data_IF_477063953062
#
_entry.id   IF_477063953062
#
_cell.length_a   1.000
_cell.length_b   1.000
_cell.length_c   1.000
_cell.angle_alpha   90.00
_cell.angle_beta   90.00
_cell.angle_gamma   90.00
#
_symmetry.space_group_name_H-M   'P 1'
#
loop_
_entity.id
_entity.type
_entity.pdbx_description
1 polymer ?
#
# COMPACT_ATOMS: atom_id res chain seq x y z
N UNK A 1 -12.51 -1.57 -7.44
CA UNK A 1 -11.99 -0.18 -7.15
C UNK A 1 -10.73 -0.35 -8.02
N UNK A 2 -10.02 -1.30 -8.20
CA UNK A 2 -8.85 -1.73 -8.81
C UNK A 2 -8.88 -1.49 -11.02
N UNK A 3 -10.22 -2.46 -11.15
CA UNK A 3 -10.97 -2.18 -12.36
C UNK A 3 -11.22 -0.74 -12.65
N UNK A 4 -11.74 -0.04 -11.63
CA UNK A 4 -12.66 1.31 -12.53
C UNK A 4 -11.29 2.23 -12.50
N UNK A 5 -9.65 2.29 -12.22
CA UNK A 5 -8.73 2.69 -12.26
C UNK A 5 -8.38 2.62 -13.37
N UNK A 6 -8.00 0.96 -14.26
CA UNK A 6 -7.42 0.88 -15.07
C UNK A 6 -8.33 1.27 -16.03
N UNK A 7 -9.58 1.14 -16.35
CA UNK A 7 -11.12 1.50 -17.26
C UNK A 7 -10.71 2.99 -17.34
N UNK A 8 -10.84 3.33 -16.63
CA UNK A 8 -10.66 5.23 -16.46
C UNK A 8 -9.40 5.37 -17.03
N UNK A 9 -8.20 5.18 -16.59
CA UNK A 9 -7.43 5.81 -17.26
C UNK A 9 -6.94 5.04 -18.77
N UNK A 10 -7.11 3.83 -18.97
CA UNK A 10 -7.61 3.40 -20.84
C UNK A 10 -8.43 4.35 -21.39
N UNK A 11 -9.48 4.89 -20.99
CA UNK A 11 -10.36 5.66 -21.52
C UNK A 11 -9.83 7.04 -21.97
N UNK A 12 -9.03 7.28 -20.97
CA UNK A 12 -8.59 8.91 -20.92
C UNK A 12 -7.39 8.70 -22.21
N UNK A 13 -6.93 7.89 -22.80
CA UNK A 13 -6.22 8.35 -24.06
C UNK A 13 -4.87 9.14 -23.24
N UNK A 14 -4.26 8.72 -21.77
CA UNK A 14 -3.49 8.97 -21.45
C UNK A 14 -2.30 8.75 -21.59
N UNK A 15 -0.93 10.05 -22.01
CA UNK A 15 0.26 9.00 -21.67
C UNK A 15 0.86 8.41 -20.60
N UNK A 16 1.65 7.76 -20.60
CA UNK A 16 2.63 6.73 -19.70
C UNK A 16 2.89 7.58 -18.32
N UNK A 17 3.39 8.54 -18.81
CA UNK A 17 3.37 9.77 -17.39
C UNK A 17 2.23 10.27 -17.30
N UNK A 18 0.98 10.80 -17.43
CA UNK A 18 -0.07 10.85 -16.89
C UNK A 18 -0.64 9.70 -16.53
N UNK A 19 -0.27 8.70 -16.76
CA UNK A 19 -0.92 7.26 -16.11
C UNK A 19 -0.35 7.04 -15.02
N UNK A 20 1.03 7.22 -14.88
CA UNK A 20 2.18 6.98 -13.36
C UNK A 20 1.50 7.98 -13.04
N UNK A 21 1.49 9.15 -12.71
CA UNK A 21 0.96 10.14 -11.99
C UNK A 21 -0.61 9.71 -11.11
N UNK A 22 -1.73 9.14 -12.12
CA UNK A 22 -2.62 9.01 -11.83
C UNK A 22 -2.32 8.01 -10.85
N UNK A 23 -1.78 6.77 -11.47
CA UNK A 23 -1.97 5.91 -10.04
C UNK A 23 -0.94 5.52 -9.20
N UNK A 24 0.06 7.02 -9.31
CA UNK A 24 0.80 7.67 -7.48
C UNK A 24 -0.35 8.23 -6.55
N UNK A 25 -0.69 9.08 -7.32
CA UNK A 25 -2.12 9.37 -6.33
C UNK A 25 -2.99 9.25 -5.93
N UNK A 26 -3.64 8.10 -6.80
CA UNK A 26 -4.65 7.55 -6.33
C UNK A 26 -3.96 5.98 -5.27
N UNK A 27 -2.57 5.61 -5.45
CA UNK A 27 -2.26 4.50 -4.47
C UNK A 27 -1.88 5.03 -3.04
N UNK A 28 -1.31 6.57 -3.23
CA UNK A 28 -1.23 7.06 -1.66
C UNK A 28 -2.30 7.82 -1.14
N UNK A 29 -3.62 8.09 -2.10
CA UNK A 29 -4.89 8.53 -1.17
C UNK A 29 -5.14 6.71 -0.49
N UNK A 30 -5.68 5.38 -1.46
CA UNK A 30 -6.02 4.40 -0.57
C UNK A 30 -4.74 3.94 0.50
N UNK A 31 -3.25 4.45 0.35
CA UNK A 31 -2.86 4.30 1.72
C UNK A 31 -3.31 4.77 2.88
N UNK A 32 -3.75 6.06 2.84
CA UNK A 32 -3.82 7.17 3.64
C UNK A 32 -5.45 7.24 4.10
N UNK A 33 -6.46 6.50 3.60
CA UNK A 33 -7.41 5.46 4.15
C UNK A 33 -7.47 4.93 4.64
N UNK A 34 -6.57 3.68 4.13
CA UNK A 34 -6.42 2.34 4.77
C UNK A 34 -5.91 2.51 6.56
N UNK A 35 -5.02 3.96 6.39
CA UNK A 35 -4.31 3.98 7.14
C UNK A 35 -4.88 4.97 8.39
N UNK A 36 -5.18 5.49 8.29
CA UNK A 36 -6.53 6.56 8.71
C UNK A 36 -7.25 5.85 9.39
N UNK A 37 -8.06 4.77 8.91
CA UNK A 37 -9.02 3.50 9.26
C UNK A 37 -8.24 3.12 10.38
N UNK A 38 -7.04 2.44 9.99
CA UNK A 38 -6.05 1.73 11.19
C UNK A 38 -5.62 2.20 12.43
N UNK A 39 -5.41 3.61 11.97
CA UNK A 39 -5.48 4.55 13.39
C UNK A 39 -6.54 4.80 14.59
N UNK A 40 -7.89 5.01 13.56
CA UNK A 40 -8.71 4.71 14.81
C UNK A 40 -9.51 3.79 15.19
N UNK A 41 -9.17 2.36 14.60
CA UNK A 41 -9.51 1.17 15.21
C UNK A 41 -8.89 0.86 16.28
N UNK A 42 -7.93 1.38 15.85
CA UNK A 42 -6.68 0.99 17.48
C UNK A 42 -6.80 2.32 18.45
N UNK A 43 -7.55 3.66 18.34
CA UNK A 43 -7.77 4.12 19.06
C UNK A 43 -9.12 4.09 19.77
N UNK A 44 -10.27 3.39 18.71
CA UNK A 44 -11.02 3.01 19.73
C UNK A 44 -11.36 1.92 20.20
N UNK A 45 -10.28 1.23 20.36
CA UNK A 45 -9.89 -0.25 20.93
C UNK A 45 -9.22 -0.03 22.37
N UNK A 46 -8.76 1.10 22.14
CA UNK A 46 -7.93 1.83 23.63
C UNK A 46 -8.93 2.78 24.52
N UNK A 47 -10.37 3.50 23.59
CA UNK A 47 -11.35 4.17 24.18
C UNK A 47 -11.80 3.22 24.52
N UNK A 48 -12.60 2.14 24.25
CA UNK A 48 -13.07 1.53 24.90
C UNK A 48 -14.84 1.57 24.31
N UNK A 49 -15.21 1.81 22.89
CA UNK A 49 -16.66 2.10 22.13
C UNK A 49 -16.58 0.84 21.73
N UNK A 50 -17.54 0.08 22.16
CA UNK A 50 -17.72 -1.48 21.41
C UNK A 50 -18.78 -0.97 20.35
N UNK A 51 -19.18 -0.48 20.21
CA UNK A 51 -19.69 -0.31 18.93
C UNK A 51 -19.21 -0.19 17.74
N UNK A 52 -18.51 0.89 18.05
CA UNK A 52 -17.79 1.23 16.75
C UNK A 52 -17.01 0.60 16.40
N UNK A 53 -16.20 -0.52 17.36
CA UNK A 53 -15.23 -1.70 17.24
C UNK A 53 -16.45 -2.42 15.84
N UNK A 54 -17.39 -2.93 16.40
CA UNK A 54 -18.47 -3.98 15.91
C UNK A 54 -18.86 -3.79 14.55
N UNK A 55 -19.20 -2.98 14.18
CA UNK A 55 -19.37 -2.66 13.07
C UNK A 55 -18.11 -2.15 11.85
N UNK A 56 -16.62 -1.83 12.33
CA UNK A 56 -16.02 -1.91 11.82
C UNK A 56 -15.13 -2.89 11.22
N UNK A 57 -15.81 -4.72 12.27
CA UNK A 57 -15.38 -5.40 11.98
C UNK A 57 -15.73 -6.27 10.68
N UNK A 58 -16.93 -5.86 10.38
CA UNK A 58 -17.62 -6.55 9.24
C UNK A 58 -16.45 -5.79 8.06
N UNK A 59 -16.34 -4.77 7.98
CA UNK A 59 -15.30 -4.12 7.28
C UNK A 59 -13.51 -4.33 6.85
N UNK A 60 -13.13 -4.28 7.99
CA UNK A 60 -11.91 -4.34 7.59
C UNK A 60 -11.13 -5.14 8.80
N UNK A 61 -10.03 -5.24 9.10
CA UNK A 61 -9.09 -6.51 9.24
C UNK A 61 -9.04 -6.19 10.90
N UNK A 62 -8.90 -7.11 11.64
CA UNK A 62 -8.98 -7.28 13.26
C UNK A 62 -8.02 -5.97 13.73
N UNK A 63 -8.28 -5.76 15.33
CA UNK A 63 -7.05 -5.18 15.67
C UNK A 63 -5.45 -4.94 15.52
N UNK A 64 -5.34 -6.96 15.74
CA UNK A 64 -4.05 -7.06 15.22
C UNK A 64 -3.68 -6.27 13.94
N UNK A 65 -3.95 -6.89 12.84
CA UNK A 65 -4.31 -5.95 11.52
C UNK A 65 -3.90 -4.98 11.32
N UNK A 66 -4.61 -3.95 11.90
CA UNK A 66 -4.63 -2.82 12.18
C UNK A 66 -3.31 -2.29 12.92
N UNK A 67 -2.89 -3.14 13.64
CA UNK A 67 -1.49 -2.59 14.30
C UNK A 67 -0.59 -2.88 13.15
N UNK A 68 -0.54 -4.35 12.57
CA UNK A 68 0.63 -4.71 11.29
C UNK A 68 0.14 -3.76 10.16
N UNK A 69 -0.26 -2.81 9.80
CA UNK A 69 -0.54 -2.23 9.25
C UNK A 69 0.30 -0.78 9.10
N UNK A 70 0.23 -0.34 10.28
CA UNK A 70 0.46 0.71 11.16
C UNK A 70 1.86 0.93 10.65
N UNK A 71 2.54 -0.52 11.23
CA UNK A 71 3.71 -1.08 11.18
C UNK A 71 4.67 -0.72 9.70
N UNK A 72 4.00 -1.34 9.01
CA UNK A 72 3.97 -1.48 7.86
C UNK A 72 4.08 -0.45 6.82
N UNK A 73 2.94 0.58 7.73
CA UNK A 73 3.28 2.54 6.74
C UNK A 73 4.30 3.27 7.20
N UNK A 74 5.04 2.63 8.40
CA UNK A 74 6.19 3.46 9.45
C UNK A 74 7.44 2.41 8.03
N UNK A 75 7.51 1.25 7.99
CA UNK A 75 8.62 0.22 7.33
C UNK A 75 8.68 1.17 5.99
N UNK A 76 7.44 1.28 5.32
CA UNK A 76 7.13 2.01 3.76
C UNK A 76 7.64 3.50 4.03
N UNK A 77 7.72 4.13 5.12
CA UNK A 77 7.94 5.75 4.91
C UNK A 77 9.21 5.30 5.27
N UNK A 78 10.39 4.69 5.88
CA UNK A 78 12.02 4.80 6.19
C UNK A 78 12.11 3.97 4.54
N UNK A 79 11.20 2.83 3.59
CA UNK A 79 11.90 2.68 2.80
C UNK A 79 11.92 4.00 1.79
N UNK A 80 10.78 4.51 1.81
CA UNK A 80 10.98 5.87 1.11
C UNK A 80 11.87 6.73 1.14
N UNK A 81 12.10 7.14 2.26
CA UNK A 81 13.51 7.61 1.90
C UNK A 81 14.76 7.26 2.00
N UNK A 82 14.90 5.72 2.33
CA UNK A 82 15.68 5.00 1.59
C UNK A 82 16.21 4.89 0.15
N UNK A 83 14.87 4.44 -0.84
CA UNK A 83 14.75 4.61 -2.36
C UNK A 83 13.14 4.64 -2.52
N UNK A 84 12.62 5.94 -2.62
CA UNK A 84 11.78 6.36 -3.81
C UNK A 84 10.90 5.91 -4.51
N UNK A 85 11.68 4.71 -5.32
CA UNK A 85 11.60 4.24 -6.81
C UNK A 85 10.96 2.65 -6.06
N UNK A 86 11.48 2.05 -4.87
CA UNK A 86 10.67 0.79 -4.37
C UNK A 86 10.04 0.83 -3.65
N UNK A 87 10.02 2.47 -2.95
CA UNK A 87 8.49 2.90 -1.86
C UNK A 87 7.28 2.97 -2.93
N UNK A 88 7.22 3.59 -4.35
CA UNK A 88 6.20 3.96 -4.87
C UNK A 88 5.91 2.01 -5.98
N UNK A 89 6.67 1.33 -5.99
CA UNK A 89 6.23 0.09 -6.06
C UNK A 89 5.74 -0.46 -5.72
N UNK A 90 5.58 -0.67 -3.92
CA UNK A 90 5.19 -1.24 -2.67
C UNK A 90 4.03 -0.56 -2.64
N UNK A 91 3.61 0.59 -2.89
CA UNK A 91 2.57 1.48 -3.17
C UNK A 91 1.58 1.58 -3.93
N UNK A 92 1.99 1.27 -4.77
CA UNK A 92 0.96 0.65 -5.99
C UNK A 92 0.40 -0.91 -6.12
N UNK A 93 1.53 -1.72 -5.09
CA UNK A 93 1.22 -2.95 -5.26
C UNK A 93 0.16 -3.33 -4.37
N UNK A 94 0.68 -2.75 -2.92
CA UNK A 94 0.12 -3.34 -1.79
C UNK A 94 -1.01 -2.55 -1.77
N UNK A 95 -1.50 -1.48 -1.73
CA UNK A 95 -2.16 -0.44 -1.50
C UNK A 95 -3.34 0.21 -2.74
N UNK A 96 -2.58 0.09 -4.11
CA UNK A 96 -3.14 0.53 -5.16
C UNK A 96 -3.54 -0.73 -6.05
N UNK A 97 -3.22 -1.69 -5.65
CA UNK A 97 -3.71 -2.87 -6.13
C UNK A 97 -3.11 -3.74 -7.29
N UNK A 98 -2.22 -2.94 -7.88
CA UNK A 98 -1.86 -3.44 -9.31
C UNK A 98 -1.18 -4.43 -9.04
N UNK A 99 -1.19 -5.28 -10.65
CA UNK A 99 -0.23 -6.35 -10.70
C UNK A 99 0.96 -6.21 -11.43
N UNK A 100 1.94 -7.07 -11.18
CA UNK A 100 3.09 -6.99 -11.74
C UNK A 100 3.26 -6.37 -12.93
N UNK A 101 2.42 -7.41 -13.99
CA UNK A 101 2.61 -6.93 -14.99
C UNK A 101 1.91 -5.53 -14.92
N UNK A 102 1.22 -4.69 -14.51
CA UNK A 102 0.42 -3.28 -14.87
C UNK A 102 1.65 -2.56 -14.41
N UNK A 103 2.38 -3.20 -13.59
CA UNK A 103 3.59 -1.82 -13.15
C UNK A 103 4.64 -2.38 -13.90
N UNK A 104 4.76 -2.85 -14.82
CA UNK A 104 5.77 -3.23 -15.71
C UNK A 104 5.51 -2.55 -16.59
N UNK A 105 4.22 -2.05 -17.10
CA UNK A 105 3.64 -1.51 -18.44
C UNK A 105 3.97 0.24 -17.85
N UNK A 106 3.91 0.33 -16.67
CA UNK A 106 3.93 1.91 -15.64
C UNK A 106 5.39 2.34 -16.53
N UNK A 107 6.32 1.01 -15.60
CA UNK A 107 7.55 1.61 -15.72
C UNK A 107 8.48 1.31 -16.71
N UNK A 108 7.80 0.66 -17.60
CA UNK A 108 8.61 0.43 -19.35
C UNK A 108 9.21 -0.51 -19.00
N UNK A 109 9.13 -1.62 -18.02
CA UNK A 109 10.44 -2.71 -17.55
C UNK A 109 9.85 -4.11 -18.15
N UNK A 110 10.51 -5.06 -17.59
CA UNK A 110 10.05 -6.39 -17.83
C UNK A 110 9.28 -6.82 -16.79
N UNK A 111 8.35 -7.98 -16.64
CA UNK A 111 7.76 -8.54 -15.34
C UNK A 111 8.63 -8.69 -14.68
N UNK A 112 10.00 -9.80 -15.19
CA UNK A 112 10.70 -9.42 -13.83
C UNK A 112 11.76 -8.76 -13.37
N UNK A 113 12.07 -8.01 -14.01
CA UNK A 113 12.53 -6.53 -13.05
C UNK A 113 11.55 -5.88 -12.36
N UNK A 114 10.49 -6.00 -12.47
CA UNK A 114 9.83 -5.63 -11.17
C UNK A 114 9.62 -6.51 -10.11
N UNK A 115 9.73 -8.06 -10.48
CA UNK A 115 9.88 -9.22 -9.49
C UNK A 115 10.95 -8.95 -8.61
N UNK A 116 12.14 -8.51 -9.45
CA UNK A 116 13.68 -8.33 -8.46
C UNK A 116 13.66 -7.62 -7.57
N UNK A 117 12.80 -6.13 -8.07
CA UNK A 117 12.57 -4.95 -7.25
C UNK A 117 11.80 -5.25 -5.99
N UNK A 118 10.72 -5.95 -6.55
CA UNK A 118 9.43 -6.72 -5.47
C UNK A 118 10.13 -7.31 -4.15
N UNK A 119 11.37 -8.24 -4.52
CA UNK A 119 11.95 -8.77 -3.80
C UNK A 119 12.97 -7.91 -3.09
N UNK A 120 13.46 -7.36 -4.00
CA UNK A 120 14.02 -6.42 -2.61
C UNK A 120 13.42 -5.17 -1.67
N UNK A 121 12.42 -5.33 -2.05
CA UNK A 121 11.68 -4.14 -1.38
C UNK A 121 11.11 -4.88 -0.25
N UNK A 122 10.99 -5.91 -0.57
CA UNK A 122 10.24 -7.19 0.31
C UNK A 122 11.11 -7.12 1.76
N UNK A 123 12.15 -7.61 1.28
CA UNK A 123 13.44 -7.79 2.37
C UNK A 123 13.59 -6.77 3.32
N UNK A 124 13.40 -5.23 2.34
CA UNK A 124 13.87 -4.10 3.48
C UNK A 124 12.84 -3.74 4.36
N UNK A 125 11.60 -4.07 3.69
CA UNK A 125 10.38 -3.98 4.76
C UNK A 125 10.21 -5.08 5.66
N UNK A 126 10.79 -6.20 5.65
CA UNK A 126 10.75 -7.28 7.03
C UNK A 126 11.75 -7.18 7.77
N UNK A 127 12.61 -6.60 6.91
CA UNK A 127 14.67 -6.67 8.19
C UNK A 127 13.61 -5.31 9.13
N UNK A 128 12.77 -3.86 8.31
CA UNK A 128 12.51 -3.35 9.32
C UNK A 128 11.47 -4.08 10.40
N UNK A 129 10.16 -4.42 10.05
CA UNK A 129 9.68 -5.14 10.78
C UNK A 129 9.95 -5.67 11.82
N UNK A 130 11.07 -6.52 11.43
CA UNK A 130 11.96 -7.18 12.84
C UNK A 130 12.82 -6.49 13.58
N UNK A 131 13.31 -5.38 13.53
CA UNK A 131 13.86 -4.73 14.05
C UNK A 131 12.96 -3.90 14.96
N UNK A 132 11.69 -3.67 14.28
CA UNK A 132 10.94 -3.40 15.26
C UNK A 132 10.45 -4.06 16.68
N UNK A 133 10.86 -5.27 16.36
CA UNK A 133 9.75 -6.82 17.46
C UNK A 133 9.01 -6.83 16.73
N UNK A 134 8.46 -7.06 15.34
CA UNK A 134 7.39 -7.74 14.71
C UNK A 134 7.53 -9.04 14.18
N UNK A 135 6.86 -9.71 15.01
CA UNK A 135 6.82 -11.37 14.26
C UNK A 135 6.40 -11.02 12.50
N UNK A 136 6.93 -11.77 11.34
CA UNK A 136 6.57 -11.87 10.43
C UNK A 136 6.46 -13.71 10.18
#
# INVERSE_FOLDING_TARGET
MHEAYLKFSKQASWSVENRRHFYALAARAMRSVVIDHARRRRRVKRGGTRVAVELDEQQIASPERSADLLAVDEALSRLESADPELAQLVEWRFFGGLSIEEIAGLLDVSDRTVKRRWRTARAFLFQDLAAQGIST
#
